data_IF_245130905693
#
_entry.id   IF_245130905693
#
_cell.length_a   1.000
_cell.length_b   1.000
_cell.length_c   1.000
_cell.angle_alpha   90.00
_cell.angle_beta   90.00
_cell.angle_gamma   90.00
#
_symmetry.space_group_name_H-M   'P 1'
#
loop_
_entity.id
_entity.type
_entity.pdbx_description
1 polymer ?
#
# COMPACT_ATOMS: atom_id res chain seq x y z
N UNK A 1 19.98 47.81 46.71
CA UNK A 1 20.20 46.35 47.02
C UNK A 1 19.10 45.64 45.91
N UNK A 2 19.65 45.24 44.85
CA UNK A 2 18.57 44.60 43.51
C UNK A 2 17.89 43.58 44.39
N UNK A 3 16.35 43.45 44.28
CA UNK A 3 15.43 42.29 43.67
C UNK A 3 14.66 42.45 42.78
N UNK A 4 15.25 41.94 41.44
CA UNK A 4 14.59 41.36 40.69
C UNK A 4 13.31 40.72 40.80
N UNK A 5 11.78 40.65 40.55
CA UNK A 5 10.99 40.33 40.44
C UNK A 5 11.05 39.69 39.00
N UNK A 6 10.88 38.23 38.44
CA UNK A 6 10.61 37.51 37.22
C UNK A 6 9.46 36.79 37.93
N UNK A 7 8.33 36.81 36.56
CA UNK A 7 6.76 36.22 36.59
C UNK A 7 6.94 34.38 36.08
N UNK A 8 5.72 33.50 36.32
CA UNK A 8 6.06 32.53 35.53
C UNK A 8 5.89 32.01 34.43
N UNK A 9 6.38 32.64 33.15
CA UNK A 9 5.87 32.06 32.21
C UNK A 9 6.52 30.86 30.99
N UNK A 10 7.42 30.60 31.28
CA UNK A 10 8.01 28.99 31.33
C UNK A 10 7.42 27.72 31.54
N UNK A 11 6.50 27.58 33.00
CA UNK A 11 6.36 26.56 32.90
C UNK A 11 4.47 26.53 32.48
N UNK A 12 4.17 27.15 31.68
CA UNK A 12 2.56 26.79 31.16
C UNK A 12 3.02 26.57 29.71
N UNK A 13 4.16 27.12 29.20
CA UNK A 13 4.57 26.71 27.72
C UNK A 13 4.99 25.41 27.17
N UNK A 14 5.71 24.13 28.19
CA UNK A 14 6.08 23.01 28.46
C UNK A 14 5.37 22.35 28.74
N UNK A 15 3.73 22.44 29.06
CA UNK A 15 2.75 21.69 29.15
C UNK A 15 1.42 21.57 27.84
N UNK A 16 2.12 22.52 27.16
CA UNK A 16 1.45 22.65 25.58
C UNK A 16 2.31 21.70 24.75
N UNK A 17 3.70 21.33 25.29
CA UNK A 17 4.51 20.52 24.07
C UNK A 17 4.16 19.38 24.54
N UNK A 18 4.30 18.74 25.51
CA UNK A 18 4.01 17.69 26.33
C UNK A 18 2.74 16.73 25.75
N UNK A 19 2.03 17.03 24.88
CA UNK A 19 0.07 16.70 24.63
C UNK A 19 0.02 15.71 23.22
N UNK A 20 0.98 16.62 22.27
CA UNK A 20 1.03 15.46 21.25
C UNK A 20 1.64 14.48 20.85
N UNK A 21 2.23 13.33 21.81
CA UNK A 21 3.05 12.30 21.43
C UNK A 21 2.35 10.97 21.72
N UNK A 22 1.07 10.98 21.94
CA UNK A 22 -0.09 9.91 22.42
C UNK A 22 -1.00 9.01 21.58
N UNK A 23 -0.55 9.66 19.97
CA UNK A 23 -1.04 8.75 18.44
C UNK A 23 0.10 8.03 17.74
N UNK A 24 -0.49 7.18 17.57
CA UNK A 24 0.02 5.64 16.62
C UNK A 24 1.42 4.66 17.19
N UNK A 25 0.77 3.45 18.37
CA UNK A 25 1.08 2.29 19.10
C UNK A 25 0.62 0.98 17.78
N UNK A 26 0.19 1.56 16.79
CA UNK A 26 -0.21 0.74 15.21
C UNK A 26 0.99 -0.03 14.95
N UNK A 27 1.00 -1.12 14.94
CA UNK A 27 2.95 -1.57 14.50
C UNK A 27 2.45 -1.63 12.95
N UNK A 28 3.27 -1.20 12.28
CA UNK A 28 4.03 -0.45 11.12
C UNK A 28 3.25 -1.67 10.08
N UNK A 29 3.93 -3.09 10.28
CA UNK A 29 2.85 -4.33 9.84
C UNK A 29 0.99 -3.77 9.62
N UNK A 30 0.72 -3.36 10.62
CA UNK A 30 -0.77 -3.41 10.78
C UNK A 30 -1.31 -2.51 9.28
N UNK A 31 -0.50 -1.07 9.67
CA UNK A 31 -0.42 0.44 8.72
C UNK A 31 -0.40 -0.49 7.76
N UNK A 32 0.69 -1.33 7.08
CA UNK A 32 0.89 -1.64 5.67
C UNK A 32 0.32 -2.42 5.25
N UNK A 33 -0.91 -3.32 5.96
CA UNK A 33 -1.64 -4.26 5.52
C UNK A 33 -3.01 -3.04 5.45
N UNK A 34 -3.38 -1.96 6.07
CA UNK A 34 -4.60 -1.24 6.35
C UNK A 34 -4.61 -0.43 4.79
N UNK A 35 -3.30 0.16 4.20
CA UNK A 35 -3.32 0.67 3.13
C UNK A 35 -3.31 -0.05 1.87
N UNK A 36 -2.89 -1.60 2.31
CA UNK A 36 -2.95 -2.05 0.84
C UNK A 36 -4.23 -2.34 0.83
N UNK A 37 -4.94 -2.68 1.95
CA UNK A 37 -6.28 -3.04 1.48
C UNK A 37 -7.25 -1.96 1.25
N UNK A 38 -6.96 -0.65 1.83
CA UNK A 38 -7.84 0.21 1.03
C UNK A 38 -7.89 0.21 -0.59
N UNK A 39 -6.20 0.42 -0.71
CA UNK A 39 -5.63 0.50 -2.25
C UNK A 39 -6.56 -0.87 -2.91
N UNK A 40 -6.70 -1.72 -2.57
CA UNK A 40 -6.91 -2.64 -3.27
C UNK A 40 -9.12 -2.69 -3.35
N UNK A 41 -9.23 -1.92 -2.43
CA UNK A 41 -10.83 -1.80 -1.90
C UNK A 41 -11.05 -0.67 -3.54
N UNK A 42 -10.23 0.55 -3.28
CA UNK A 42 -10.27 1.62 -4.36
C UNK A 42 -10.00 1.05 -5.81
N UNK A 43 -9.25 -0.17 -6.51
CA UNK A 43 -8.88 -0.53 -7.41
C UNK A 43 -9.96 -1.68 -8.05
N UNK A 44 -10.51 -2.22 -6.94
CA UNK A 44 -11.94 -2.82 -7.47
C UNK A 44 -13.44 -1.88 -7.39
N UNK A 45 -13.25 -0.78 -7.11
CA UNK A 45 -14.08 0.10 -7.17
C UNK A 45 -14.49 0.56 -8.66
N UNK A 46 -12.69 1.24 -8.98
CA UNK A 46 -12.80 1.33 -10.14
C UNK A 46 -12.84 0.48 -11.03
N UNK A 47 -12.69 -0.68 -11.07
CA UNK A 47 -12.87 -1.83 -12.24
C UNK A 47 -13.96 -1.63 -12.11
N UNK A 48 -14.92 -1.99 -11.08
CA UNK A 48 -16.81 -1.44 -10.96
C UNK A 48 -17.43 -0.60 -12.75
N UNK A 49 -16.54 0.58 -12.01
CA UNK A 49 -16.85 1.98 -12.45
C UNK A 49 -16.43 1.71 -13.81
N UNK A 50 -15.15 1.07 -14.69
CA UNK A 50 -14.76 1.28 -15.87
C UNK A 50 -15.59 -0.02 -16.43
N UNK A 51 -16.18 -1.51 -15.71
CA UNK A 51 -16.76 -2.07 -16.40
C UNK A 51 -17.96 -1.83 -16.84
N UNK A 52 -18.97 -1.16 -15.59
CA UNK A 52 -20.31 -0.40 -16.04
C UNK A 52 -20.46 0.66 -17.09
N UNK A 53 -19.57 1.46 -17.27
CA UNK A 53 -19.73 2.41 -18.56
C UNK A 53 -19.60 1.82 -19.61
N UNK A 54 -18.75 0.24 -19.50
CA UNK A 54 -18.50 -0.65 -21.35
C UNK A 54 -19.76 -1.33 -20.95
N UNK A 55 -20.51 -1.47 -19.88
CA UNK A 55 -21.37 -2.48 -20.54
C UNK A 55 -22.72 -2.30 -21.79
N UNK A 56 -23.11 -0.49 -22.00
CA UNK A 56 -23.62 0.07 -23.26
C UNK A 56 -23.23 -0.39 -24.67
N UNK A 57 -21.96 -1.66 -24.45
CA UNK A 57 -21.26 -1.99 -25.75
C UNK A 57 -21.12 -3.09 -25.60
N UNK A 58 -21.06 -4.12 -27.04
CA UNK A 58 -21.20 -4.91 -27.18
C UNK A 58 -19.86 -5.68 -27.07
N UNK A 59 -19.73 -6.18 -26.11
CA UNK A 59 -18.26 -6.85 -25.40
C UNK A 59 -17.86 -7.72 -26.15
N UNK A 60 -16.59 -8.28 -26.42
CA UNK A 60 -15.92 -9.90 -27.40
C UNK A 60 -16.21 -10.45 -25.75
N UNK A 61 -16.43 -11.61 -26.00
CA UNK A 61 -16.33 -12.86 -24.84
C UNK A 61 -15.24 -13.29 -24.00
N UNK A 62 -14.32 -12.84 -24.86
CA UNK A 62 -12.56 -12.85 -24.65
C UNK A 62 -12.90 -11.82 -23.42
N UNK A 63 -12.98 -10.65 -24.29
CA UNK A 63 -12.82 -9.26 -22.77
C UNK A 63 -13.69 -9.33 -21.47
N UNK A 64 -14.33 -10.03 -21.73
CA UNK A 64 -15.15 -10.27 -20.43
C UNK A 64 -14.85 -11.16 -19.06
N UNK A 65 -14.25 -12.18 -20.07
CA UNK A 65 -13.20 -13.22 -19.48
C UNK A 65 -12.24 -12.98 -18.54
N UNK A 66 -11.36 -12.00 -19.50
CA UNK A 66 -10.19 -11.06 -19.00
C UNK A 66 -10.39 -10.18 -17.80
N UNK A 67 -12.09 -9.69 -18.24
CA UNK A 67 -11.99 -8.36 -16.88
C UNK A 67 -12.39 -8.94 -15.34
N UNK A 68 -13.11 -10.05 -15.97
CA UNK A 68 -14.04 -11.14 -14.41
C UNK A 68 -12.45 -11.41 -14.21
N UNK A 69 -11.68 -12.19 -14.45
CA UNK A 69 -10.48 -13.21 -13.88
C UNK A 69 -9.27 -12.03 -13.25
N UNK A 70 -9.21 -11.07 -13.59
CA UNK A 70 -8.58 -9.76 -12.98
C UNK A 70 -9.09 -9.32 -11.92
N UNK A 71 -10.46 -9.01 -11.89
CA UNK A 71 -11.08 -8.77 -10.96
C UNK A 71 -11.40 -9.52 -9.84
N UNK A 72 -11.39 -10.82 -10.14
CA UNK A 72 -11.07 -12.37 -9.18
C UNK A 72 -9.85 -12.13 -8.65
N UNK A 73 -8.52 -11.61 -9.36
CA UNK A 73 -7.84 -11.53 -8.59
C UNK A 73 -7.23 -10.26 -7.75
N UNK A 74 -7.73 -9.42 -7.83
CA UNK A 74 -7.67 -8.10 -7.18
C UNK A 74 -8.67 -8.75 -5.96
N UNK A 75 -9.56 -9.32 -5.98
CA UNK A 75 -10.49 -9.58 -4.69
C UNK A 75 -10.40 -10.35 -3.99
N UNK A 76 -9.48 -12.02 -4.71
CA UNK A 76 -8.28 -12.78 -4.07
C UNK A 76 -7.49 -12.30 -3.09
N UNK A 77 -6.48 -10.93 -3.26
CA UNK A 77 -5.65 -10.48 -2.94
C UNK A 77 -6.17 -9.39 -1.72
N UNK A 78 -7.56 -9.03 -1.94
CA UNK A 78 -8.18 -8.36 -0.89
C UNK A 78 -8.19 -9.29 0.22
N UNK A 79 -8.95 -10.84 0.15
CA UNK A 79 -8.96 -11.63 0.55
C UNK A 79 -8.28 -12.07 1.96
N UNK A 80 -7.08 -11.96 0.88
CA UNK A 80 -5.67 -12.43 1.91
C UNK A 80 -5.05 -11.65 2.81
N UNK A 81 -5.07 -10.20 2.08
CA UNK A 81 -4.60 -9.48 3.29
C UNK A 81 -5.49 -9.25 4.03
N UNK A 82 -7.04 -8.70 4.01
CA UNK A 82 -7.87 -8.84 5.27
C UNK A 82 -7.38 -10.40 6.36
N UNK A 83 -7.11 -11.25 5.80
CA UNK A 83 -6.98 -12.77 6.72
C UNK A 83 -5.27 -11.98 7.45
N UNK A 84 -4.51 -11.43 6.65
CA UNK A 84 -3.33 -11.60 7.30
C UNK A 84 -3.23 -10.35 8.07
N UNK A 85 -4.09 -9.27 8.30
CA UNK A 85 -4.96 -8.29 9.45
C UNK A 85 -5.64 -9.02 10.88
N UNK A 86 -6.52 -9.69 9.91
CA UNK A 86 -7.05 -10.59 11.05
C UNK A 86 -6.53 -11.29 12.21
N UNK A 87 -5.52 -12.39 11.15
CA UNK A 87 -4.31 -13.13 12.33
C UNK A 87 -3.12 -12.26 12.36
N UNK A 88 -2.87 -11.38 12.52
CA UNK A 88 -2.25 -10.32 13.45
C UNK A 88 -2.77 -9.71 14.33
N UNK A 89 -4.01 -9.91 14.30
CA UNK A 89 -5.38 -9.01 15.26
C UNK A 89 -5.42 -9.84 16.55
N UNK A 90 -5.67 -11.26 16.06
CA UNK A 90 -5.90 -12.33 16.74
C UNK A 90 -4.53 -12.31 17.69
N UNK A 91 -3.01 -12.57 17.30
CA UNK A 91 -2.01 -12.65 18.00
C UNK A 91 -1.92 -11.49 19.21
N UNK A 92 -1.92 -9.86 18.88
CA UNK A 92 -2.26 -9.00 19.60
C UNK A 92 -3.52 -9.27 20.48
N UNK A 93 -4.47 -9.62 20.67
CA UNK A 93 -5.54 -10.05 21.36
C UNK A 93 -4.95 -11.08 22.06
N UNK A 94 -4.48 -11.98 21.55
CA UNK A 94 -4.23 -12.93 22.57
C UNK A 94 -2.43 -12.63 23.45
N UNK A 95 -1.72 -11.93 23.03
CA UNK A 95 -0.55 -11.52 24.22
C UNK A 95 -1.20 -10.10 24.80
N UNK A 96 -2.23 -9.66 24.59
CA UNK A 96 -3.34 -8.14 25.59
C UNK A 96 -3.77 -9.30 26.64
N UNK A 97 -4.24 -10.25 26.06
CA UNK A 97 -5.32 -11.65 27.13
C UNK A 97 -4.53 -11.75 28.09
N UNK A 98 -3.15 -12.16 27.95
CA UNK A 98 -1.84 -12.67 29.00
C UNK A 98 -1.61 -11.99 29.95
N UNK A 99 -1.31 -10.36 29.44
CA UNK A 99 -1.14 -9.59 30.08
C UNK A 99 -2.29 -8.89 31.08
N UNK A 100 -3.33 -8.76 30.62
CA UNK A 100 -4.85 -8.74 31.25
C UNK A 100 -5.12 -9.75 32.67
N UNK A 101 -4.52 -11.07 32.32
CA UNK A 101 -4.55 -12.05 33.20
C UNK A 101 -3.22 -11.76 34.36
N UNK A 102 -2.03 -11.92 33.76
CA UNK A 102 -1.24 -11.11 34.79
C UNK A 102 -1.01 -9.80 35.71
N UNK A 103 -1.66 -9.11 35.16
CA UNK A 103 -2.33 -7.61 36.01
C UNK A 103 -3.50 -7.84 36.86
N UNK A 104 -4.23 -8.72 36.54
CA UNK A 104 -5.19 -9.57 37.14
C UNK A 104 -5.10 -10.33 38.28
N UNK A 105 -3.92 -11.19 37.83
CA UNK A 105 -4.02 -12.13 39.54
C UNK A 105 -2.55 -11.20 40.24
N UNK A 106 -2.09 -9.80 39.86
CA UNK A 106 -1.16 -9.30 40.56
C UNK A 106 -2.09 -8.23 41.47
N UNK A 107 -2.93 -7.56 40.82
CA UNK A 107 -4.07 -6.82 41.47
C UNK A 107 -4.89 -7.65 42.85
N UNK A 108 -4.71 -8.98 42.07
CA UNK A 108 -5.45 -10.00 43.83
C UNK A 108 -5.05 -10.27 44.86
N UNK A 109 -3.49 -10.05 44.36
CA UNK A 109 -2.60 -10.41 45.22
C UNK A 109 -2.16 -9.52 46.45
N UNK A 110 -2.48 -7.90 45.21
CA UNK A 110 -1.97 -6.98 46.40
C UNK A 110 -3.35 -6.47 47.11
N UNK A 111 -4.44 -6.86 46.76
CA UNK A 111 -5.63 -6.60 47.57
C UNK A 111 -5.97 -7.48 48.96
N UNK A 112 -5.61 -8.56 48.59
CA UNK A 112 -5.82 -9.11 49.05
C UNK A 112 -4.44 -9.14 50.16
N UNK A 113 -3.05 -9.10 50.44
CA UNK A 113 -2.24 -8.62 51.55
C UNK A 113 -2.94 -7.39 51.46
N UNK A 114 -3.62 -6.06 51.41
CA UNK A 114 -3.66 -4.80 51.78
C UNK A 114 -4.86 -5.26 52.73
N UNK A 115 -5.87 -5.88 52.61
CA UNK A 115 -6.86 -6.31 53.18
C UNK A 115 -6.63 -7.17 54.22
N UNK A 116 -5.53 -7.55 54.63
CA UNK A 116 -4.60 -8.44 55.92
C UNK A 116 -4.21 -7.24 56.40
N UNK A 117 -3.31 -6.53 55.40
CA UNK A 117 -2.92 -5.42 56.44
C UNK A 117 -3.89 -4.13 57.22
N UNK A 118 -4.91 -3.92 56.89
CA UNK A 118 -5.89 -3.11 57.01
C UNK A 118 -6.61 -4.14 57.99
N UNK A 119 -7.01 -5.34 57.87
CA UNK A 119 -7.64 -5.90 59.34
C UNK A 119 -7.25 -6.34 60.51
N UNK A 120 -5.69 -6.46 60.26
CA UNK A 120 -4.69 -6.74 61.78
C UNK A 120 -4.45 -5.27 62.22
N UNK A 121 -4.28 -4.09 61.07
CA UNK A 121 -4.31 -3.01 61.79
C UNK A 121 -5.57 -2.64 62.55
N UNK A 122 -7.23 -3.14 61.67
CA UNK A 122 -8.06 -2.89 63.12
C UNK A 122 -8.26 -3.87 64.19
N UNK A 123 -7.36 -4.90 63.91
CA UNK A 123 -7.22 -5.62 65.57
C UNK A 123 -7.01 -5.30 66.66
N UNK A 124 -5.50 -5.06 66.18
CA UNK A 124 -4.60 -4.21 66.93
C UNK A 124 -4.81 -2.78 67.57
N UNK A 125 -6.10 -2.28 67.13
CA UNK A 125 -6.52 -0.51 67.47
C UNK A 125 -6.81 -0.81 69.21
N UNK A 126 -7.10 -2.27 69.61
CA UNK A 126 -7.87 -2.09 71.13
C UNK A 126 -6.89 -2.28 72.03
N UNK A 127 -5.75 -3.40 71.68
CA UNK A 127 -4.95 -3.91 72.42
C UNK A 127 -3.72 -2.84 72.99
N UNK A 128 -3.12 -2.04 72.30
CA UNK A 128 -2.50 -1.30 73.07
C UNK A 128 -2.60 0.17 71.80
N UNK A 129 -3.66 0.97 72.46
CA UNK A 129 -3.37 2.83 71.42
C UNK A 129 -1.87 3.26 70.90
N UNK A 130 -1.91 3.40 69.62
CA UNK A 130 -0.29 3.90 68.74
C UNK A 130 0.03 4.87 69.80
N UNK A 131 -0.67 5.90 70.73
CA UNK A 131 -0.14 6.67 71.58
C UNK A 131 0.56 6.02 72.59
N UNK A 132 -0.64 4.60 73.70
CA UNK A 132 0.20 3.74 74.62
C UNK A 132 1.47 3.15 73.60
N UNK A 133 1.67 2.56 72.88
CA UNK A 133 3.33 2.19 72.37
C UNK A 133 3.95 3.16 72.00
N UNK A 134 3.45 4.51 71.86
CA UNK A 134 4.45 5.43 72.22
C UNK A 134 4.88 5.65 73.49
N UNK A 135 4.06 6.10 74.43
CA UNK A 135 4.26 6.51 75.66
C UNK A 135 5.16 4.84 76.47
N UNK A 136 4.66 3.92 76.48
CA UNK A 136 5.22 2.52 77.23
C UNK A 136 6.72 2.46 76.43
N UNK A 137 7.13 3.59 75.89
CA UNK A 137 8.82 3.72 75.57
C UNK A 137 9.71 3.73 77.05
N UNK A 138 11.03 3.24 76.92
CA UNK A 138 12.03 3.26 78.20
C UNK A 138 12.80 4.18 78.32
N UNK A 139 12.48 5.12 77.07
CA UNK A 139 13.73 6.04 76.87
C UNK A 139 13.27 6.71 75.47
N UNK A 140 13.67 7.55 75.19
CA UNK A 140 13.70 9.00 73.81
C UNK A 140 13.92 8.42 72.74
N UNK A 141 15.16 7.31 73.01
CA UNK A 141 15.82 7.03 72.06
C UNK A 141 14.65 5.65 71.25
N UNK A 142 14.35 5.15 71.90
CA UNK A 142 13.11 3.70 71.66
C UNK A 142 11.81 4.58 71.45
N UNK A 143 11.64 5.65 72.09
CA UNK A 143 10.34 6.35 71.34
C UNK A 143 10.37 6.92 69.98
N UNK A 144 11.42 7.63 69.92
CA UNK A 144 12.00 8.20 68.46
C UNK A 144 11.86 6.67 67.58
N UNK A 145 12.41 5.53 67.63
CA UNK A 145 12.75 4.86 66.60
C UNK A 145 11.31 3.96 66.61
N UNK A 146 10.13 3.67 67.38
CA UNK A 146 9.13 3.37 67.82
C UNK A 146 8.02 4.29 66.16
N UNK A 147 8.55 5.88 66.76
CA UNK A 147 7.53 6.70 65.73
C UNK A 147 7.67 6.38 64.31
N UNK A 148 9.32 6.57 64.20
CA UNK A 148 10.22 6.24 62.97
C UNK A 148 9.24 4.62 62.34
N UNK A 149 9.25 3.44 62.50
CA UNK A 149 8.48 2.57 62.73
C UNK A 149 6.79 3.34 62.33
N UNK A 150 6.36 3.54 62.58
CA UNK A 150 4.84 3.68 62.62
C UNK A 150 4.73 4.56 61.31
N UNK A 151 5.44 5.54 61.12
CA UNK A 151 5.49 6.39 59.63
C UNK A 151 5.96 5.60 58.60
N UNK A 152 7.17 4.95 58.98
CA UNK A 152 7.56 4.04 57.54
C UNK A 152 6.23 2.98 57.44
N UNK A 153 5.84 2.24 58.60
CA UNK A 153 4.23 1.29 58.12
C UNK A 153 3.25 2.17 57.34
N UNK A 154 3.15 3.39 57.91
CA UNK A 154 1.86 3.88 57.03
C UNK A 154 2.15 4.70 55.61
N UNK A 155 3.42 5.11 55.71
CA UNK A 155 3.95 5.43 53.89
C UNK A 155 3.47 4.11 53.22
N UNK A 156 4.37 2.80 53.72
CA UNK A 156 3.92 1.42 52.77
C UNK A 156 2.60 1.16 52.78
N UNK A 157 1.86 1.70 53.63
CA UNK A 157 0.25 1.44 53.25
C UNK A 157 -0.03 2.33 52.46
N UNK A 158 -0.03 3.54 52.11
CA UNK A 158 0.17 4.84 51.34
C UNK A 158 0.35 4.13 49.97
N UNK A 159 1.69 3.91 49.98
CA UNK A 159 2.45 3.52 48.42
C UNK A 159 1.64 1.86 47.83
N UNK A 160 1.46 1.30 49.11
CA UNK A 160 0.40 0.04 48.29
C UNK A 160 -1.14 0.21 47.87
N UNK A 161 -1.57 1.90 48.76
CA UNK A 161 -2.65 1.59 48.14
C UNK A 161 -2.60 2.54 46.42
N UNK A 162 -1.65 3.28 45.86
CA UNK A 162 -1.16 3.76 45.54
C UNK A 162 -1.62 3.25 44.38
N UNK A 163 -0.69 2.14 44.50
CA UNK A 163 -0.34 0.90 43.29
C UNK A 163 -1.62 -0.01 43.07
N UNK A 164 -2.43 -0.43 43.48
CA UNK A 164 -3.79 -0.54 43.51
C UNK A 164 -4.31 -0.12 42.44
N UNK A 165 -4.22 1.39 43.28
CA UNK A 165 -5.16 2.32 42.16
C UNK A 165 -4.69 2.25 40.33
N UNK A 166 -3.30 2.44 40.71
CA UNK A 166 -2.78 2.48 39.01
C UNK A 166 -2.87 1.38 38.24
N UNK A 167 -2.60 0.42 39.17
CA UNK A 167 -2.99 -1.04 38.41
C UNK A 167 -4.26 -1.59 38.03
N UNK A 168 -5.22 -0.92 38.71
CA UNK A 168 -6.81 -1.04 38.35
C UNK A 168 -6.59 -0.30 37.38
N UNK A 169 -6.63 1.10 37.32
CA UNK A 169 -6.63 1.83 36.47
C UNK A 169 -6.20 1.11 34.82
N UNK A 170 -4.91 0.97 35.20
CA UNK A 170 -4.19 0.20 33.88
C UNK A 170 -4.98 -0.74 33.10
N UNK A 171 -5.41 -1.51 34.19
CA UNK A 171 -6.47 -3.12 33.84
C UNK A 171 -7.71 -2.60 33.31
N UNK A 172 -8.00 -1.38 33.48
CA UNK A 172 -9.20 -1.01 32.72
C UNK A 172 -9.25 -0.21 31.39
N UNK A 173 -8.23 0.24 31.49
CA UNK A 173 -7.74 0.74 29.84
C UNK A 173 -6.74 -0.31 28.88
N UNK A 174 -6.19 -1.20 29.34
CA UNK A 174 -6.14 -2.77 28.74
C UNK A 174 -7.49 -3.37 28.39
N UNK A 175 -8.47 -3.35 29.46
CA UNK A 175 -9.82 -3.96 28.83
C UNK A 175 -10.33 -3.65 27.70
N UNK A 176 -10.39 -2.00 27.66
CA UNK A 176 -11.41 -1.14 26.91
C UNK A 176 -10.42 -1.19 25.55
N UNK A 177 -9.00 -1.34 25.28
CA UNK A 177 -7.99 -1.66 23.94
C UNK A 177 -8.47 -2.64 23.53
N UNK A 178 -8.95 -3.87 24.63
CA UNK A 178 -8.87 -5.14 23.93
C UNK A 178 -10.27 -5.56 23.53
N UNK A 179 -11.23 -4.73 23.49
CA UNK A 179 -12.68 -4.85 23.39
C UNK A 179 -12.51 -3.77 22.15
N UNK A 180 -11.61 -3.05 21.63
CA UNK A 180 -12.01 -2.42 19.95
C UNK A 180 -11.36 -3.18 19.56
N UNK A 181 -9.96 -3.50 19.69
CA UNK A 181 -9.53 -4.77 18.64
C UNK A 181 -10.22 -5.97 18.58
N UNK A 182 -11.14 -6.38 19.14
CA UNK A 182 -11.88 -7.46 19.16
C UNK A 182 -13.11 -7.04 18.39
N UNK A 183 -13.66 -5.50 18.44
CA UNK A 183 -14.68 -5.08 17.84
C UNK A 183 -13.90 -5.09 15.85
N UNK A 184 -13.00 -4.09 16.06
CA UNK A 184 -11.93 -4.28 14.47
C UNK A 184 -11.79 -5.59 13.57
N UNK A 185 -11.52 -6.90 14.59
CA UNK A 185 -11.06 -8.31 13.92
C UNK A 185 -12.72 -8.98 13.54
N UNK A 186 -13.93 -8.52 14.68
CA UNK A 186 -15.13 -8.90 14.22
C UNK A 186 -15.52 -7.89 12.30
N UNK A 187 -15.21 -6.82 12.29
CA UNK A 187 -15.77 -6.20 11.03
C UNK A 187 -14.70 -6.82 10.29
N UNK A 188 -13.55 -6.87 10.34
CA UNK A 188 -12.74 -7.44 9.29
C UNK A 188 -12.99 -8.94 9.09
N UNK A 189 -13.69 -9.82 9.27
CA UNK A 189 -14.22 -10.97 9.41
C UNK A 189 -15.29 -10.71 8.43
N UNK A 190 -16.12 -10.14 8.47
CA UNK A 190 -17.59 -9.79 8.14
C UNK A 190 -17.03 -9.52 6.64
N UNK A 191 -16.13 -8.24 7.00
CA UNK A 191 -15.50 -7.67 5.49
C UNK A 191 -15.19 -8.78 4.40
N UNK A 192 -14.86 -10.09 4.97
CA UNK A 192 -14.21 -10.75 3.78
C UNK A 192 -15.25 -11.87 3.59
N UNK A 193 -16.07 -11.65 4.67
CA UNK A 193 -17.11 -13.08 4.22
C UNK A 193 -17.81 -12.33 3.08
N UNK A 194 -18.20 -11.36 3.11
CA UNK A 194 -18.91 -10.66 1.90
C UNK A 194 -17.79 -10.47 0.46
N UNK A 195 -16.56 -10.58 0.40
CA UNK A 195 -15.14 -10.50 -0.04
C UNK A 195 -15.30 -11.98 -0.81
N UNK A 196 -15.49 -13.17 -0.10
CA UNK A 196 -15.96 -14.36 -0.36
C UNK A 196 -16.79 -14.75 -0.96
N UNK A 197 -18.11 -14.48 -0.83
CA UNK A 197 -19.20 -14.76 -1.75
C UNK A 197 -19.62 -13.89 -2.71
N UNK A 198 -19.05 -12.86 -3.07
CA UNK A 198 -18.95 -11.75 -4.26
C UNK A 198 -17.51 -12.34 -5.23
N UNK A 199 -16.76 -13.60 -4.71
CA UNK A 199 -15.68 -14.29 -5.28
C UNK A 199 -16.36 -15.29 -6.20
N UNK A 200 -17.18 -15.93 -4.74
CA UNK A 200 -18.14 -17.15 -5.20
C UNK A 200 -18.81 -17.18 -6.49
N UNK A 201 -19.84 -15.95 -6.38
CA UNK A 201 -20.43 -15.47 -7.64
C UNK A 201 -19.87 -14.53 -9.41
N UNK A 202 -18.56 -14.75 -8.58
CA UNK A 202 -17.68 -14.40 -10.21
C UNK A 202 -17.42 -15.35 -10.35
N UNK A 203 -16.41 -16.43 -9.81
CA UNK A 203 -16.23 -17.85 -10.07
C UNK A 203 -17.68 -18.57 -10.69
N UNK A 204 -18.46 -18.88 -10.35
CA UNK A 204 -19.78 -19.44 -11.32
C UNK A 204 -19.91 -18.61 -12.63
N UNK A 205 -19.88 -16.99 -12.72
CA UNK A 205 -20.17 -16.40 -14.08
C UNK A 205 -18.99 -16.87 -15.09
N UNK A 206 -17.38 -16.92 -14.85
CA UNK A 206 -16.47 -17.13 -15.28
C UNK A 206 -16.79 -18.32 -15.80
N UNK A 207 -17.41 -19.77 -14.96
CA UNK A 207 -17.29 -21.27 -15.33
C UNK A 207 -18.44 -20.67 -16.66
N UNK A 208 -19.41 -20.07 -16.25
CA UNK A 208 -20.19 -19.94 -17.29
C UNK A 208 -20.15 -19.51 -18.86
N UNK A 209 -19.23 -18.71 -18.63
CA UNK A 209 -18.61 -18.25 -19.74
C UNK A 209 -17.18 -18.99 -20.14
N UNK A 210 -16.80 -19.62 -19.19
CA UNK A 210 -15.91 -20.41 -20.16
C UNK A 210 -16.31 -21.52 -21.18
N UNK A 211 -17.71 -22.06 -20.28
CA UNK A 211 -18.57 -23.08 -20.84
C UNK A 211 -18.67 -22.73 -22.20
N UNK A 212 -19.33 -21.75 -22.13
CA UNK A 212 -19.59 -21.60 -23.58
C UNK A 212 -18.54 -20.99 -24.77
N UNK A 213 -17.67 -20.63 -24.00
CA UNK A 213 -16.18 -20.27 -24.85
C UNK A 213 -15.28 -21.59 -25.48
N UNK A 214 -15.43 -22.73 -24.99
CA UNK A 214 -14.95 -23.75 -24.91
C UNK A 214 -15.69 -24.51 -26.32
N UNK A 215 -16.77 -24.32 -26.71
CA UNK A 215 -17.82 -24.72 -27.77
C UNK A 215 -16.74 -24.14 -29.08
N UNK A 216 -16.55 -23.12 -29.44
CA UNK A 216 -15.88 -22.40 -30.01
C UNK A 216 -13.90 -22.03 -29.44
N UNK A 217 -13.50 -22.68 -29.15
CA UNK A 217 -12.24 -22.79 -28.39
C UNK A 217 -11.09 -22.20 -29.94
N UNK A 218 -11.29 -23.09 -30.42
CA UNK A 218 -10.18 -23.31 -31.73
C UNK A 218 -10.43 -22.06 -32.38
N UNK A 219 -11.61 -20.65 -32.97
CA UNK A 219 -11.73 -19.59 -33.03
C UNK A 219 -11.20 -18.51 -32.70
N UNK A 220 -11.31 -18.87 -31.15
CA UNK A 220 -11.17 -18.07 -30.05
C UNK A 220 -9.32 -17.64 -29.79
N UNK A 221 -8.73 -19.42 -29.63
CA UNK A 221 -7.14 -19.63 -29.93
C UNK A 221 -6.87 -18.65 -30.95
N UNK A 222 -7.19 -19.05 -32.11
CA UNK A 222 -6.75 -18.74 -33.06
C UNK A 222 -7.03 -16.67 -33.41
N UNK A 223 -7.77 -16.43 -32.49
CA UNK A 223 -8.01 -14.83 -32.29
C UNK A 223 -6.67 -13.96 -31.06
N UNK A 224 -6.58 -15.09 -30.54
CA UNK A 224 -5.16 -14.65 -29.19
C UNK A 224 -3.75 -15.30 -30.38
N UNK A 225 -3.46 -15.76 -30.91
CA UNK A 225 -2.69 -15.81 -31.78
C UNK A 225 -2.44 -15.12 -32.67
N UNK A 226 -3.37 -14.15 -33.21
CA UNK A 226 -3.29 -13.26 -34.43
C UNK A 226 -2.67 -11.94 -33.48
N UNK A 227 -3.45 -11.67 -32.42
CA UNK A 227 -3.75 -10.53 -31.54
C UNK A 227 -2.01 -10.87 -31.09
N UNK A 228 -1.44 -11.98 -30.37
CA UNK A 228 0.28 -12.22 -30.33
C UNK A 228 1.19 -11.59 -30.99
N UNK A 229 0.56 -12.22 -32.68
CA UNK A 229 1.20 -11.79 -33.63
C UNK A 229 1.79 -10.34 -33.61
N UNK A 230 0.55 -10.15 -33.95
CA UNK A 230 0.57 -8.34 -34.12
C UNK A 230 0.99 -7.29 -33.20
N UNK A 231 1.21 -8.15 -31.90
CA UNK A 231 1.90 -7.56 -30.85
C UNK A 231 3.54 -7.63 -30.98
N UNK A 232 3.93 -8.55 -31.78
CA UNK A 232 5.05 -8.65 -31.59
C UNK A 232 5.83 -8.33 -33.15
N UNK A 233 5.26 -7.86 -33.66
CA UNK A 233 5.73 -7.35 -35.14
C UNK A 233 5.91 -6.15 -34.65
N UNK A 234 4.47 -5.23 -33.99
CA UNK A 234 4.85 -3.93 -33.64
C UNK A 234 6.19 -3.52 -32.16
N UNK A 235 6.31 -4.83 -31.77
CA UNK A 235 7.44 -4.68 -30.61
C UNK A 235 8.66 -5.02 -31.88
N UNK A 236 8.96 -5.93 -32.56
CA UNK A 236 10.42 -5.58 -33.46
C UNK A 236 10.32 -4.25 -34.26
N UNK A 237 9.39 -3.58 -34.81
CA UNK A 237 9.50 -2.44 -35.50
C UNK A 237 9.57 -1.07 -33.85
N UNK A 238 9.13 -1.47 -33.12
CA UNK A 238 9.69 -0.11 -31.95
C UNK A 238 11.45 -0.38 -32.33
N UNK A 239 11.92 -2.01 -31.50
CA UNK A 239 13.42 -2.17 -31.51
C UNK A 239 14.16 -1.69 -32.71
N UNK A 240 13.47 -1.70 -33.85
CA UNK A 240 14.10 -1.18 -35.13
C UNK A 240 14.41 0.24 -35.01
N UNK A 241 13.11 0.93 -34.38
CA UNK A 241 13.49 2.29 -34.18
C UNK A 241 14.65 2.69 -33.19
N UNK A 242 14.27 1.71 -32.04
CA UNK A 242 15.39 2.19 -31.01
C UNK A 242 16.80 2.14 -31.81
N UNK A 243 17.46 1.17 -31.88
CA UNK A 243 18.18 0.72 -32.61
C UNK A 243 18.81 1.99 -33.85
N UNK A 244 18.29 1.81 -34.42
CA UNK A 244 18.37 2.96 -35.42
C UNK A 244 18.73 4.65 -35.04
N UNK A 245 18.35 5.16 -33.71
CA UNK A 245 18.34 6.27 -32.64
C UNK A 245 19.53 5.61 -32.09
N UNK A 246 19.58 4.59 -32.10
CA UNK A 246 20.88 3.99 -30.92
C UNK A 246 22.39 4.39 -32.35
N UNK A 247 22.19 4.08 -33.71
CA UNK A 247 23.08 3.97 -34.50
C UNK A 247 23.75 5.56 -34.90
N UNK A 248 22.53 6.52 -34.92
CA UNK A 248 22.56 7.73 -35.25
C UNK A 248 23.52 8.44 -34.07
N UNK A 249 23.00 8.24 -33.05
CA UNK A 249 23.67 8.29 -32.15
C UNK A 249 25.22 8.25 -31.99
N UNK A 250 25.76 7.13 -31.84
CA UNK A 250 26.83 6.63 -31.51
C UNK A 250 27.73 6.80 -32.93
N UNK A 251 26.74 7.54 -34.52
CA UNK A 251 27.57 7.73 -35.51
C UNK A 251 27.68 9.64 -34.99
N UNK A 252 27.37 10.07 -34.40
CA UNK A 252 27.56 11.86 -33.80
C UNK A 252 28.58 11.53 -33.29
N UNK A 253 28.61 10.78 -31.95
CA UNK A 253 29.38 10.87 -31.41
C UNK A 253 30.93 9.83 -31.88
N UNK A 254 30.82 9.92 -33.32
CA UNK A 254 32.12 9.22 -33.39
C UNK A 254 32.33 7.71 -33.06
N UNK A 255 31.63 6.96 -32.60
CA UNK A 255 31.58 5.56 -31.75
C UNK A 255 31.17 4.81 -33.08
N UNK A 256 31.31 3.08 -33.03
CA UNK A 256 30.96 2.39 -33.76
C UNK A 256 29.54 2.14 -33.68
N UNK A 257 28.89 2.22 -34.78
CA UNK A 257 27.33 1.96 -34.92
C UNK A 257 26.83 0.61 -34.71
N UNK A 258 27.52 -0.25 -34.75
CA UNK A 258 27.42 -2.03 -34.09
C UNK A 258 27.23 -1.65 -32.32
N UNK A 259 27.57 -0.38 -31.68
CA UNK A 259 27.67 -0.51 -30.74
C UNK A 259 26.03 -0.81 -29.54
N UNK A 260 26.04 -1.78 -28.36
CA UNK A 260 25.18 -2.23 -28.18
C UNK A 260 24.74 -1.30 -26.80
N UNK A 261 25.29 0.03 -26.59
CA UNK A 261 25.39 0.92 -25.95
C UNK A 261 25.10 2.32 -26.21
N UNK A 262 24.60 3.45 -26.06
CA UNK A 262 24.08 4.70 -26.18
C UNK A 262 25.02 5.77 -25.75
N UNK A 263 25.80 6.35 -26.84
CA UNK A 263 26.46 7.35 -26.91
C UNK A 263 25.69 8.70 -26.57
N UNK A 264 26.09 8.83 -25.25
CA UNK A 264 25.31 9.63 -24.05
C UNK A 264 26.29 11.42 -24.36
N UNK A 265 25.11 12.58 -25.16
CA UNK A 265 26.00 13.98 -24.26
C UNK A 265 26.13 14.49 -23.45
N UNK A 266 26.67 15.68 -22.76
CA UNK A 266 26.94 15.53 -21.68
C UNK A 266 25.49 15.74 -21.45
N UNK A 267 24.24 15.87 -21.70
CA UNK A 267 23.06 16.60 -21.48
C UNK A 267 22.25 15.17 -21.58
N UNK A 268 22.49 14.17 -21.90
CA UNK A 268 21.64 13.38 -22.00
C UNK A 268 22.04 12.21 -20.95
N UNK A 269 23.47 12.54 -20.86
CA UNK A 269 23.67 11.72 -19.30
C UNK A 269 23.23 12.33 -18.27
N UNK A 270 23.02 13.59 -17.97
CA UNK A 270 22.28 14.39 -16.83
C UNK A 270 21.09 13.84 -16.80
N UNK A 271 20.20 13.88 -18.29
CA UNK A 271 18.61 13.45 -18.26
C UNK A 271 18.43 11.90 -17.79
N UNK A 272 19.51 11.00 -18.44
CA UNK A 272 19.04 9.66 -17.93
C UNK A 272 19.75 9.72 -16.43
N UNK A 273 20.24 10.31 -15.44
CA UNK A 273 21.10 10.23 -14.37
C UNK A 273 19.59 10.67 -13.81
N UNK A 274 19.11 12.06 -13.60
CA UNK A 274 17.59 12.21 -13.12
C UNK A 274 16.59 11.23 -13.26
N UNK A 275 16.56 10.80 -14.74
CA UNK A 275 15.41 10.00 -15.28
C UNK A 275 15.69 8.32 -13.96
N UNK A 276 17.45 7.96 -13.97
CA UNK A 276 17.12 7.06 -13.33
C UNK A 276 17.14 7.30 -11.82
N UNK A 277 17.48 8.32 -11.51
CA UNK A 277 17.16 8.89 -9.72
C UNK A 277 15.24 8.97 -9.22
N UNK A 278 14.72 9.23 -10.23
CA UNK A 278 12.88 9.36 -10.06
C UNK A 278 12.50 7.66 -10.21
N UNK A 279 13.56 6.68 -10.46
CA UNK A 279 12.68 4.97 -10.60
C UNK A 279 12.20 4.74 -8.88
N UNK A 280 11.04 4.68 -8.97
CA UNK A 280 9.52 4.25 -8.53
C UNK A 280 9.04 5.47 -8.27
N UNK A 281 9.21 6.58 -8.65
CA UNK A 281 8.61 7.93 -8.08
C UNK A 281 7.98 8.77 -9.62
N UNK A 282 8.09 8.10 -10.70
CA UNK A 282 7.51 8.38 -11.81
C UNK A 282 6.03 8.34 -12.03
N UNK A 283 4.72 9.56 -11.86
CA UNK A 283 3.80 9.74 -12.46
C UNK A 283 3.53 8.48 -13.15
N UNK A 284 2.11 8.51 -13.57
CA UNK A 284 1.31 7.31 -13.89
C UNK A 284 0.92 8.27 -15.62
N UNK A 285 1.11 7.05 -16.60
CA UNK A 285 0.67 7.71 -17.58
C UNK A 285 -0.40 8.50 -18.00
N UNK A 286 -1.56 8.09 -16.84
CA UNK A 286 -3.12 8.89 -17.39
C UNK A 286 -3.25 9.02 -16.05
N UNK A 287 -4.38 9.62 -15.76
CA UNK A 287 -4.87 10.79 -14.40
C UNK A 287 -5.45 9.22 -13.79
N UNK A 288 -6.21 8.81 -13.86
CA UNK A 288 -6.39 7.59 -13.48
C UNK A 288 -6.86 6.03 -14.48
N UNK A 289 -6.41 4.89 -14.07
CA UNK A 289 -6.36 3.38 -14.58
C UNK A 289 -6.10 2.58 -13.95
N UNK A 290 -6.01 1.54 -14.22
CA UNK A 290 -6.22 -0.13 -13.79
C UNK A 290 -5.40 -0.85 -14.63
N UNK A 291 -4.64 -1.59 -14.00
CA UNK A 291 -3.57 -2.36 -14.50
C UNK A 291 -3.77 -3.39 -15.11
N UNK A 292 -4.99 -4.01 -16.09
CA UNK A 292 -5.46 -5.04 -16.71
C UNK A 292 -4.03 -6.33 -17.10
N UNK A 293 -3.12 -6.05 -16.75
CA UNK A 293 -2.32 -6.92 -17.63
C UNK A 293 -0.16 -6.08 -17.29
N UNK A 294 0.07 -6.69 -16.15
CA UNK A 294 1.88 -6.57 -15.89
C UNK A 294 2.74 -7.32 -17.02
N UNK A 295 3.90 -6.65 -16.56
CA UNK A 295 5.16 -7.23 -17.74
C UNK A 295 5.16 -8.53 -17.02
N UNK A 296 6.19 -9.00 -18.31
CA UNK A 296 6.50 -10.55 -17.83
C UNK A 296 4.98 -11.26 -19.33
N UNK A 297 5.50 -12.78 -18.66
CA UNK A 297 4.20 -13.91 -19.51
C UNK A 297 3.64 -14.02 -18.68
N UNK A 298 2.60 -14.60 -19.21
CA UNK A 298 1.09 -15.02 -18.36
C UNK A 298 0.17 -15.32 -19.15
N UNK A 299 -0.30 -16.78 -19.03
CA UNK A 299 -1.33 -17.42 -19.23
C UNK A 299 -2.63 -16.68 -20.37
N UNK A 300 -3.21 -17.07 -21.04
CA UNK A 300 -4.46 -16.49 -20.99
C UNK A 300 -5.35 -16.86 -20.49
N UNK A 301 -6.36 -16.82 -20.37
CA UNK A 301 -7.43 -16.60 -19.22
C UNK A 301 -8.37 -18.00 -20.08
N UNK A 302 -8.34 -18.20 -21.17
CA UNK A 302 -9.36 -19.08 -22.06
C UNK A 302 -8.36 -20.08 -22.30
N UNK A 303 -7.64 -19.70 -23.18
CA UNK A 303 -6.67 -21.13 -23.48
C UNK A 303 -5.13 -20.98 -23.00
N UNK A 304 -5.14 -22.04 -21.59
CA UNK A 304 -3.86 -21.90 -20.61
C UNK A 304 -2.31 -22.74 -21.59
N UNK A 305 -2.89 -22.80 -22.46
CA UNK A 305 -1.71 -23.89 -23.90
C UNK A 305 -1.10 -22.31 -24.14
N UNK A 306 -1.55 -21.42 -24.46
CA UNK A 306 -1.27 -20.02 -25.01
C UNK A 306 -0.76 -18.93 -23.97
N UNK A 307 0.74 -19.05 -24.06
CA UNK A 307 1.00 -17.32 -23.36
C UNK A 307 1.26 -16.46 -24.31
N UNK A 308 0.75 -15.58 -23.42
CA UNK A 308 0.66 -13.64 -23.64
C UNK A 308 1.65 -13.05 -23.29
N UNK A 309 2.85 -12.55 -24.04
CA UNK A 309 3.63 -11.57 -23.63
C UNK A 309 3.44 -10.63 -23.41
N UNK A 310 4.16 -9.92 -22.27
CA UNK A 310 3.44 -8.53 -21.76
C UNK A 310 4.95 -8.17 -21.95
N UNK A 311 5.29 -7.05 -22.55
CA UNK A 311 7.08 -6.51 -22.84
C UNK A 311 6.45 -4.82 -22.00
N UNK A 312 5.60 -4.74 -21.29
CA UNK A 312 4.96 -3.75 -20.24
C UNK A 312 3.83 -3.49 -19.61
N UNK A 313 3.40 -2.70 -19.57
CA UNK A 313 1.77 -2.86 -18.93
C UNK A 313 1.09 -2.36 -19.96
N UNK A 314 -0.53 -2.92 -19.26
CA UNK A 314 -1.38 -2.69 -19.86
C UNK A 314 -2.34 -1.73 -18.88
N UNK A 315 -2.91 -0.19 -19.16
CA UNK A 315 -3.32 0.05 -18.51
C UNK A 315 -4.99 0.37 -19.10
N UNK A 316 -6.26 -0.11 -17.99
CA UNK A 316 -7.16 0.49 -18.53
C UNK A 316 -7.90 1.43 -18.05
N UNK A 317 -8.21 2.58 -19.01
CA UNK A 317 -8.23 3.97 -18.41
C UNK A 317 -10.18 4.31 -18.98
N UNK A 318 -10.08 5.58 -19.12
CA UNK A 318 -11.72 5.99 -19.32
C UNK A 318 -11.52 6.36 -20.63
N UNK A 319 -12.99 6.76 -21.34
CA UNK A 319 -12.55 7.16 -22.54
C UNK A 319 -12.27 8.23 -23.39
N UNK A 320 -11.18 7.98 -23.99
CA UNK A 320 -10.69 9.81 -24.30
C UNK A 320 -9.51 9.79 -23.42
N UNK A 321 -9.31 9.14 -22.64
CA UNK A 321 -8.57 9.39 -21.48
C UNK A 321 -7.12 10.26 -22.01
N UNK A 322 -6.56 11.46 -21.34
CA UNK A 322 -5.19 12.42 -21.69
C UNK A 322 -4.14 11.63 -21.73
N UNK A 323 -3.56 10.74 -22.05
CA UNK A 323 -2.10 10.67 -22.08
C UNK A 323 -1.02 11.24 -21.75
N UNK A 324 -0.33 11.65 -20.45
CA UNK A 324 0.53 12.29 -20.07
C UNK A 324 1.95 11.24 -20.15
N UNK A 325 2.82 12.27 -20.49
CA UNK A 325 4.53 11.65 -20.38
C UNK A 325 5.11 11.84 -18.95
N UNK A 326 5.56 10.46 -18.66
CA UNK A 326 5.89 10.43 -17.17
C UNK A 326 7.34 10.92 -16.83
N UNK A 327 7.98 11.12 -17.55
CA UNK A 327 8.83 12.43 -17.51
C UNK A 327 9.67 13.07 -18.63
N UNK A 328 10.46 14.16 -18.34
CA UNK A 328 11.00 15.16 -19.53
C UNK A 328 11.93 14.54 -20.64
N UNK A 329 12.14 14.83 -21.80
CA UNK A 329 12.55 14.08 -22.48
C UNK A 329 12.24 15.03 -24.14
N UNK A 330 12.59 13.87 -25.22
CA UNK A 330 12.52 14.41 -26.66
C UNK A 330 11.66 13.54 -27.63
N UNK A 331 10.65 13.85 -28.10
CA UNK A 331 9.82 12.97 -29.03
C UNK A 331 10.63 12.44 -30.13
N UNK A 332 11.36 11.16 -30.02
CA UNK A 332 12.27 10.07 -31.01
C UNK A 332 11.58 9.70 -32.05
N UNK A 333 10.18 9.23 -32.08
CA UNK A 333 9.31 8.54 -33.08
C UNK A 333 8.21 8.93 -32.83
N UNK A 334 7.32 9.03 -33.79
CA UNK A 334 5.49 8.96 -33.39
C UNK A 334 5.44 8.05 -34.62
N UNK A 335 4.77 6.57 -34.63
CA UNK A 335 4.38 5.43 -35.16
C UNK A 335 2.97 5.98 -35.84
N UNK A 336 2.67 5.62 -36.90
CA UNK A 336 0.98 5.79 -37.07
C UNK A 336 0.84 5.12 -38.28
N UNK A 337 0.42 3.32 -37.68
CA UNK A 337 0.15 2.45 -38.51
C UNK A 337 -1.34 2.69 -39.70
N UNK A 338 -0.84 2.46 -40.36
CA UNK A 338 -2.05 2.51 -41.98
C UNK A 338 -3.56 2.39 -41.22
N UNK A 339 -3.46 0.82 -40.83
CA UNK A 339 -4.52 0.25 -39.89
C UNK A 339 -4.23 0.18 -38.61
N UNK A 340 -3.82 0.45 -37.88
CA UNK A 340 -2.81 0.44 -36.47
C UNK A 340 -3.27 1.87 -35.65
N UNK A 341 -3.00 1.78 -34.06
CA UNK A 341 -2.71 2.28 -33.47
C UNK A 341 -1.82 3.19 -33.11
N UNK A 342 -1.72 4.40 -32.87
CA UNK A 342 -0.72 5.52 -32.78
C UNK A 342 0.01 4.63 -31.55
N UNK A 343 1.19 4.74 -31.69
CA UNK A 343 2.92 5.13 -31.07
C UNK A 343 3.54 6.08 -31.06
N UNK A 344 3.42 6.62 -29.43
CA UNK A 344 4.59 7.59 -29.20
C UNK A 344 4.98 7.46 -28.13
N UNK A 345 7.06 7.61 -28.57
CA UNK A 345 8.17 6.92 -28.39
C UNK A 345 8.81 8.28 -28.09
N UNK A 346 9.11 8.38 -26.37
CA UNK A 346 9.93 9.38 -25.92
C UNK A 346 10.90 9.20 -24.96
N UNK A 347 12.61 10.15 -25.66
CA UNK A 347 13.52 9.39 -25.16
C UNK A 347 13.95 10.39 -23.83
N UNK A 348 14.55 9.54 -22.94
CA UNK A 348 14.86 10.07 -21.66
C UNK A 348 16.75 10.12 -21.53
N UNK A 349 17.53 10.21 -22.35
CA UNK A 349 19.06 9.69 -22.53
C UNK A 349 19.08 8.29 -23.18
N UNK A 350 19.46 7.52 -22.36
CA UNK A 350 19.59 5.74 -22.99
C UNK A 350 18.22 5.22 -22.86
N UNK A 351 17.08 6.06 -22.08
CA UNK A 351 16.12 5.28 -21.82
C UNK A 351 14.62 5.62 -22.88
N UNK A 352 13.95 4.76 -23.24
CA UNK A 352 12.54 5.51 -23.70
C UNK A 352 11.32 5.04 -23.37
N UNK A 353 10.68 5.86 -23.31
CA UNK A 353 8.85 5.39 -22.67
C UNK A 353 7.97 5.21 -24.07
N UNK A 354 7.28 4.40 -23.99
CA UNK A 354 6.38 4.01 -25.22
C UNK A 354 5.20 4.07 -24.84
N UNK A 355 4.28 4.65 -26.13
CA UNK A 355 3.12 4.66 -25.13
C UNK A 355 2.36 4.79 -26.66
N UNK A 356 1.62 3.58 -26.61
CA UNK A 356 0.82 2.68 -27.38
C UNK A 356 -0.46 2.41 -27.58
N UNK A 357 -1.49 2.74 -28.65
CA UNK A 357 -3.06 2.02 -28.38
C UNK A 357 -3.14 3.63 -28.28
N UNK A 358 -2.98 5.17 -28.84
CA UNK A 358 -3.65 5.73 -29.05
C UNK A 358 -4.02 6.13 -30.09
N UNK A 359 -5.48 7.03 -30.01
CA UNK A 359 -6.44 8.01 -31.02
C UNK A 359 -5.97 9.10 -31.75
N UNK A 360 -5.44 9.98 -30.92
CA UNK A 360 -5.36 11.40 -31.04
C UNK A 360 -3.79 11.89 -30.17
N UNK A 361 -3.19 12.33 -31.56
CA UNK A 361 -1.50 12.86 -30.83
C UNK A 361 -1.35 14.21 -30.94
N UNK A 362 -0.53 14.80 -30.19
CA UNK A 362 -0.52 16.70 -29.91
C UNK A 362 0.79 16.91 -30.11
N UNK A 363 2.01 15.87 -30.10
CA UNK A 363 2.86 16.34 -30.41
C UNK A 363 3.61 15.24 -31.54
N UNK A 364 5.01 16.34 -31.91
CA UNK A 364 5.71 15.82 -33.00
C UNK A 364 6.72 15.44 -32.87
N UNK A 365 7.68 14.47 -33.91
CA UNK A 365 9.27 13.96 -33.82
C UNK A 365 9.83 15.02 -33.54
N UNK A 366 10.58 15.45 -32.68
CA UNK A 366 11.60 16.09 -32.15
C UNK A 366 11.05 17.28 -31.27
N UNK A 367 9.89 17.12 -30.48
CA UNK A 367 9.26 18.09 -29.81
C UNK A 367 10.06 17.63 -28.32
N UNK A 368 10.40 18.36 -27.51
CA UNK A 368 10.80 18.46 -25.97
C UNK A 368 9.33 18.24 -25.20
N UNK A 369 9.57 17.53 -24.70
CA UNK A 369 7.89 17.13 -23.49
C UNK A 369 8.70 17.35 -22.32
N UNK A 370 7.35 18.24 -20.81
CA UNK A 370 7.52 17.63 -19.63
C UNK A 370 7.08 16.97 -19.10
N UNK A 371 7.69 16.29 -18.20
CA UNK A 371 6.83 15.78 -17.04
C UNK A 371 5.45 16.30 -16.67
N UNK A 372 4.15 14.93 -16.90
CA UNK A 372 2.64 15.07 -17.26
C UNK A 372 2.50 16.20 -18.38
N UNK A 373 3.40 16.39 -19.42
CA UNK A 373 2.44 17.10 -20.51
C UNK A 373 1.94 16.09 -21.21
N UNK A 374 0.62 16.48 -21.37
CA UNK A 374 -0.53 15.82 -22.54
C UNK A 374 0.27 15.40 -24.15
N UNK A 375 -0.26 14.39 -24.32
CA UNK A 375 1.08 13.96 -25.56
C UNK A 375 -0.45 13.09 -26.64
N UNK A 376 -1.58 12.94 -26.37
CA UNK A 376 -2.09 12.70 -26.78
C UNK A 376 -3.39 11.88 -25.96
N UNK A 377 -4.48 10.99 -26.51
CA UNK A 377 -5.62 10.48 -26.44
C UNK A 377 -5.57 9.08 -26.67
N UNK A 378 -6.38 7.85 -25.44
CA UNK A 378 -5.89 6.97 -25.64
C UNK A 378 -7.15 6.39 -26.69
N UNK A 379 -6.79 5.12 -27.41
CA UNK A 379 -7.91 4.98 -28.45
C UNK A 379 -8.95 3.84 -27.70
N UNK A 380 -10.16 4.05 -27.70
CA UNK A 380 -11.41 3.48 -27.33
C UNK A 380 -11.74 1.88 -28.43
N UNK A 381 -11.30 0.82 -27.84
CA UNK A 381 -11.17 -0.02 -29.42
C UNK A 381 -12.93 -0.37 -29.34
N UNK A 382 -13.33 -0.51 -30.31
CA UNK A 382 -15.05 -0.39 -31.32
C UNK A 382 -15.29 -1.92 -30.96
N UNK A 383 -14.71 -3.26 -30.88
CA UNK A 383 -14.85 -4.17 -30.73
C UNK A 383 -15.50 -4.80 -29.28
N UNK A 384 -14.09 -4.13 -27.97
CA UNK A 384 -14.32 -4.60 -26.90
C UNK A 384 -14.95 -3.31 -26.07
N UNK A 385 -15.34 -2.00 -26.26
CA UNK A 385 -15.28 -0.82 -25.65
C UNK A 385 -14.49 -0.53 -24.50
N UNK A 386 -13.56 -0.59 -24.79
CA UNK A 386 -12.28 -0.82 -23.52
C UNK A 386 -11.54 0.25 -24.49
N UNK A 387 -11.02 1.14 -23.76
CA UNK A 387 -9.78 2.10 -23.49
C UNK A 387 -8.44 1.89 -22.85
N UNK A 388 -7.56 1.08 -23.83
CA UNK A 388 -6.54 0.59 -22.56
C UNK A 388 -4.96 1.15 -23.29
N UNK A 389 -4.47 1.58 -22.17
CA UNK A 389 -2.96 2.11 -22.78
C UNK A 389 -1.73 1.09 -22.58
N UNK A 390 -1.44 0.71 -23.39
CA UNK A 390 -0.11 0.19 -23.45
C UNK A 390 1.41 0.76 -22.98
N UNK A 391 1.75 0.82 -22.35
CA UNK A 391 2.76 1.37 -21.38
C UNK A 391 4.35 0.81 -21.49
N UNK A 392 5.16 1.10 -21.82
CA UNK A 392 6.64 0.43 -21.77
C UNK A 392 7.47 1.27 -21.45
N UNK A 393 8.69 0.50 -20.77
CA UNK A 393 10.25 1.23 -21.01
C UNK A 393 10.75 0.19 -21.18
N UNK A 394 11.92 0.87 -21.85
CA UNK A 394 13.26 0.43 -22.23
C UNK A 394 14.53 1.03 -22.23
N UNK A 395 15.41 0.37 -21.37
CA UNK A 395 16.61 0.79 -21.56
C UNK A 395 17.84 -0.12 -22.43
N UNK A 396 17.91 1.08 -23.44
CA UNK A 396 18.62 0.75 -24.70
C UNK A 396 17.90 -0.22 -25.81
N UNK A 397 18.42 -1.70 -25.76
CA UNK A 397 17.09 -2.32 -26.32
C UNK A 397 16.64 -3.33 -25.50
N UNK A 398 16.53 -3.22 -24.00
CA UNK A 398 15.59 -3.97 -23.63
C UNK A 398 14.76 -3.73 -22.98
N UNK A 399 13.61 -4.14 -22.81
CA UNK A 399 12.25 -3.84 -22.08
C UNK A 399 12.69 -3.91 -20.64
N UNK A 400 12.11 -3.21 -19.81
CA UNK A 400 12.26 -3.17 -18.81
C UNK A 400 10.65 -3.03 -17.22
N UNK A 401 10.51 -3.36 -16.30
CA UNK A 401 9.16 -3.50 -16.26
C UNK A 401 8.78 -2.37 -15.44
N UNK A 402 7.99 -1.87 -16.03
CA UNK A 402 7.77 -0.39 -15.83
C UNK A 402 7.19 -0.19 -14.08
N UNK A 403 6.38 -1.07 -13.17
CA UNK A 403 6.34 -0.70 -11.86
C UNK A 403 6.99 -1.08 -11.27
N UNK A 404 8.85 -0.92 -11.46
CA UNK A 404 9.77 -0.03 -11.18
C UNK A 404 9.88 0.72 -10.93
N UNK A 405 9.22 1.47 -12.34
CA UNK A 405 9.77 2.96 -12.45
C UNK A 405 8.61 3.79 -11.84
N UNK A 406 7.11 3.82 -12.23
CA UNK A 406 5.87 4.10 -11.53
C UNK A 406 5.68 4.07 -10.23
N UNK A 407 4.91 5.11 -9.46
CA UNK A 407 4.70 5.44 -8.27
C UNK A 407 3.39 4.37 -8.17
N UNK A 408 3.78 3.68 -6.91
CA UNK A 408 2.79 2.67 -6.22
C UNK A 408 1.55 1.99 -7.90
N UNK A 409 2.79 1.14 -8.46
CA UNK A 409 2.17 0.43 -9.88
C UNK A 409 1.18 -0.97 -9.67
#
# INVERSE_FOLDING_TARGET
>A
MKITRRQPYYILICLFLGMCTLVHAQSKKQQELEERRQELRKEINQINKLMFKDKKEQKSAITVVEDLSYKMSVRQNLINVTNQQANLLTREINENQKTITHYRDRLKLLKDEYAKMIQRSYKSRSDQSKVMFLLSSTDFQQAYKRLQYIRQYANYQRKQSEEIKLQTERLQELNRLLLVKKDDKEKLIGDNRVAKVELEKELDEQRDLIASIKRNLSNYSSQIRKKEREAAQLDKEIEKIIREAMASSNRKAGKSTTSRTFSLTPEDKVLAANFTSNKGKLPWPVEEGVIKMRYGKHPSPIDRNISINSNGVRIATNKGEKVRTVYEGEVNSVIVPKNGNITIMIKHGNYFTVYKNLSKIYVKKGDKVSTKQVIGEVLTNKASGESILSFLVFKELQTQNPAHWIYKM
#
